data_IF_832214502993
#
_entry.id   IF_832214502993
#
_cell.length_a   1.000
_cell.length_b   1.000
_cell.length_c   1.000
_cell.angle_alpha   90.00
_cell.angle_beta   90.00
_cell.angle_gamma   90.00
#
_symmetry.space_group_name_H-M   'P 1'
#
loop_
_entity.id
_entity.type
_entity.pdbx_description
1 polymer ?
#
# COMPACT_ATOMS: atom_id res chain seq x y z
N UNK A 1 -18.54 -3.54 9.08
CA UNK A 1 -17.46 -3.54 8.08
C UNK A 1 -16.59 -4.48 7.78
N UNK A 2 -17.12 -5.10 5.84
CA UNK A 2 -16.42 -5.94 5.51
C UNK A 2 -14.93 -6.00 5.55
N UNK A 3 -14.16 -6.94 6.15
CA UNK A 3 -12.80 -6.89 6.21
C UNK A 3 -12.07 -6.58 5.30
N UNK A 4 -12.62 -7.16 4.17
CA UNK A 4 -11.27 -6.98 2.64
C UNK A 4 -11.52 -5.45 2.55
N UNK A 5 -12.86 -4.73 2.80
CA UNK A 5 -12.87 -3.09 2.51
C UNK A 5 -11.77 -2.62 3.39
N UNK A 6 -12.02 -3.02 4.94
CA UNK A 6 -11.35 -2.44 5.75
C UNK A 6 -9.84 -2.31 5.57
N UNK A 7 -9.25 -3.79 5.08
CA UNK A 7 -7.90 -4.07 4.58
C UNK A 7 -7.68 -3.30 3.40
N UNK A 8 -8.44 -2.65 2.80
CA UNK A 8 -8.19 -2.14 1.32
C UNK A 8 -8.06 -0.43 2.16
N UNK A 9 -8.53 -0.27 2.55
CA UNK A 9 -8.56 1.38 3.47
C UNK A 9 -7.15 1.40 4.49
N UNK A 10 -6.85 0.01 5.27
CA UNK A 10 -5.72 0.59 6.00
C UNK A 10 -4.71 0.12 5.08
N UNK A 11 -4.56 -0.02 4.05
CA UNK A 11 -3.64 -0.20 3.14
C UNK A 11 -2.92 1.03 2.34
N UNK A 12 -3.97 1.64 2.12
CA UNK A 12 -4.11 3.61 1.45
C UNK A 12 -3.33 4.23 2.74
N UNK A 13 -3.81 4.06 3.86
CA UNK A 13 -3.33 4.83 5.21
C UNK A 13 -1.71 4.38 4.69
N UNK A 14 -1.27 3.12 4.99
CA UNK A 14 -0.12 2.70 5.09
C UNK A 14 1.00 3.45 4.10
N UNK A 15 0.02 2.87 2.75
CA UNK A 15 0.71 3.84 1.63
C UNK A 15 1.52 5.04 2.00
N UNK A 16 0.17 5.68 2.35
CA UNK A 16 -0.21 7.10 2.41
C UNK A 16 1.64 7.44 3.63
N UNK A 17 1.93 6.99 4.45
CA UNK A 17 2.62 7.23 5.71
C UNK A 17 4.21 6.68 5.03
N UNK A 18 3.88 5.70 4.17
CA UNK A 18 5.32 5.02 4.00
C UNK A 18 5.60 5.90 3.22
N UNK A 19 4.97 6.74 1.75
CA UNK A 19 5.64 7.77 1.21
C UNK A 19 6.29 8.79 1.70
N UNK A 20 5.18 9.28 2.71
CA UNK A 20 5.65 10.61 3.90
C UNK A 20 5.72 11.64 2.43
N UNK A 21 6.97 12.32 2.75
CA UNK A 21 7.39 13.67 2.11
C UNK A 21 8.00 13.07 0.48
N UNK A 22 8.31 11.92 0.22
CA UNK A 22 8.63 11.34 -0.74
C UNK A 22 8.06 12.06 -1.99
N UNK A 23 8.06 12.35 -3.40
CA UNK A 23 7.68 12.78 -4.20
C UNK A 23 7.65 10.82 -5.10
N UNK A 24 6.54 10.66 -6.07
CA UNK A 24 6.30 9.51 -6.62
C UNK A 24 6.72 9.37 -7.19
N UNK A 25 7.38 10.55 -7.94
CA UNK A 25 8.69 9.78 -8.67
C UNK A 25 9.85 9.57 -8.33
N UNK A 26 10.21 9.87 -7.18
CA UNK A 26 10.99 9.36 -6.46
C UNK A 26 11.29 7.49 -6.43
N UNK A 27 10.00 7.42 -5.54
CA UNK A 27 9.15 6.49 -5.05
C UNK A 27 9.58 5.05 -6.43
N UNK A 28 8.88 5.65 -7.50
CA UNK A 28 8.80 4.91 -9.03
C UNK A 28 10.22 4.46 -9.27
N UNK A 29 11.12 5.84 -9.05
CA UNK A 29 13.22 5.16 -9.39
C UNK A 29 13.18 4.04 -8.31
N UNK A 30 12.85 4.18 -7.15
CA UNK A 30 13.35 2.99 -6.03
C UNK A 30 12.76 2.04 -6.60
N UNK A 31 11.73 1.51 -6.12
CA UNK A 31 10.86 0.43 -7.00
C UNK A 31 10.52 0.19 -8.16
N UNK A 32 10.43 0.68 -9.37
CA UNK A 32 10.07 0.35 -10.17
C UNK A 32 8.96 0.41 -10.63
N UNK A 33 7.71 0.78 -9.50
CA UNK A 33 6.51 0.72 -9.03
C UNK A 33 5.84 2.01 -10.18
N UNK A 34 5.20 2.04 -10.87
CA UNK A 34 4.73 3.22 -11.73
C UNK A 34 3.81 4.23 -10.78
N UNK A 35 4.71 5.62 -10.83
CA UNK A 35 3.75 6.56 -10.12
C UNK A 35 2.03 6.61 -10.26
N UNK A 36 1.98 6.60 -11.08
CA UNK A 36 0.12 6.69 -11.75
C UNK A 36 -0.83 5.10 -11.19
N UNK A 37 0.63 4.23 -10.78
CA UNK A 37 -0.25 3.16 -10.07
C UNK A 37 -0.44 3.49 -8.85
N UNK A 38 0.70 4.10 -7.91
CA UNK A 38 0.84 4.54 -6.68
C UNK A 38 0.04 5.57 -6.30
N UNK A 39 -0.30 6.47 -7.21
CA UNK A 39 -1.30 7.12 -6.92
C UNK A 39 -2.80 6.84 -7.23
N UNK A 40 -2.92 6.18 -8.27
CA UNK A 40 -4.41 5.15 -7.97
C UNK A 40 -4.68 4.33 -7.11
N UNK A 41 -3.35 3.83 -6.33
CA UNK A 41 -3.72 3.07 -5.01
C UNK A 41 -4.19 4.13 -3.75
N UNK A 42 -3.00 5.27 -3.76
CA UNK A 42 -3.43 6.44 -2.74
C UNK A 42 -4.72 6.68 -3.32
N UNK A 43 -5.60 7.15 -4.38
CA UNK A 43 -6.77 7.57 -4.63
C UNK A 43 -7.71 6.33 -4.42
N UNK A 44 -7.69 5.43 -4.04
CA UNK A 44 -8.72 3.98 -3.89
C UNK A 44 -9.55 3.97 -5.31
N UNK A 45 -8.76 4.34 -6.55
CA UNK A 45 -9.25 4.11 -7.85
C UNK A 45 -8.93 2.63 -8.51
N UNK A 46 -7.87 2.23 -7.70
CA UNK A 46 -7.28 0.99 -8.03
C UNK A 46 -6.28 0.28 -7.42
N UNK A 47 -6.21 -0.96 -7.30
CA UNK A 47 -5.36 -1.59 -6.20
C UNK A 47 -4.18 -2.47 -7.31
N UNK A 48 -2.92 -2.10 -6.60
CA UNK A 48 -1.71 -3.02 -6.98
C UNK A 48 -2.20 -4.41 -6.82
N UNK A 49 -1.38 -4.87 -7.85
CA UNK A 49 -1.13 -6.61 -8.20
C UNK A 49 -0.04 -6.48 -7.13
N UNK A 50 -0.21 -7.78 -6.27
CA UNK A 50 0.54 -9.07 -5.71
C UNK A 50 2.32 -8.11 -6.13
N UNK A 51 2.85 -8.07 -6.95
CA UNK A 51 4.20 -7.89 -7.55
C UNK A 51 4.40 -6.89 -7.28
N UNK A 52 3.44 -5.28 -7.73
CA UNK A 52 3.55 -3.80 -7.58
C UNK A 52 3.56 -3.91 -6.14
N UNK A 53 2.74 -4.44 -4.97
CA UNK A 53 3.05 -4.13 -3.92
C UNK A 53 4.07 -4.62 -2.90
N UNK A 54 4.63 -6.23 -3.59
CA UNK A 54 5.88 -6.57 -3.03
C UNK A 54 7.22 -5.77 -3.17
N UNK A 55 6.99 -4.97 -4.51
CA UNK A 55 8.27 -3.94 -4.97
C UNK A 55 7.94 -3.17 -4.15
N UNK A 56 6.61 -2.63 -3.46
CA UNK A 56 6.68 -1.64 -2.72
C UNK A 56 6.99 -1.94 -1.07
N UNK A 57 6.76 -2.71 -0.65
CA UNK A 57 7.08 -3.51 0.60
C UNK A 57 9.00 -3.72 0.79
N UNK A 58 9.28 -4.10 0.01
CA UNK A 58 10.78 -3.70 -0.10
C UNK A 58 11.45 -2.60 -0.07
N UNK A 59 11.11 -2.21 -0.19
CA UNK A 59 11.14 -0.04 -0.30
C UNK A 59 10.77 0.75 0.86
N UNK A 60 9.61 0.42 1.35
CA UNK A 60 8.70 1.47 2.23
C UNK A 60 8.61 0.51 3.44
N UNK A 61 8.86 -0.94 3.44
CA UNK A 61 8.06 -1.19 4.44
C UNK A 61 7.70 -2.15 4.58
N UNK A 62 6.43 -2.80 5.36
CA UNK A 62 5.57 -3.44 5.30
C UNK A 62 4.36 -2.62 5.20
N UNK A 63 3.03 -3.11 3.85
CA UNK A 63 2.20 -2.14 3.24
C UNK A 63 1.07 -2.82 3.94
N UNK A 64 0.58 -4.01 3.87
CA UNK A 64 -0.25 -5.05 4.32
C UNK A 64 -0.74 -4.67 5.63
N UNK A 65 -1.79 -4.56 5.93
CA UNK A 65 -2.44 -4.78 7.38
C UNK A 65 -2.13 -5.66 8.17
N UNK A 66 -1.54 -6.23 9.41
CA UNK A 66 -1.36 -7.89 9.96
C UNK A 66 -3.14 -8.12 9.49
N UNK A 67 -3.04 -9.48 9.58
CA UNK A 67 -4.37 -10.58 9.73
C UNK A 67 -4.24 -10.25 11.31
N UNK A 68 -5.41 -9.03 11.98
CA UNK A 68 -6.19 -9.22 12.73
C UNK A 68 -6.52 -10.22 13.61
N UNK A 69 -5.75 -11.05 13.69
CA UNK A 69 -5.91 -12.46 14.84
C UNK A 69 -6.59 -12.38 16.06
N UNK A 70 -7.55 -11.76 16.33
CA UNK A 70 -8.42 -11.40 17.47
C UNK A 70 -8.28 -13.08 17.69
N UNK A 71 -7.85 -13.32 18.87
CA UNK A 71 -7.77 -14.82 19.84
C UNK A 71 -9.27 -14.82 19.62
N UNK A 72 -10.30 -15.86 19.43
CA UNK A 72 -11.36 -16.26 19.46
C UNK A 72 -11.38 -16.56 21.17
N UNK A 73 -12.07 -16.39 21.97
CA UNK A 73 -12.26 -16.05 23.02
C UNK A 73 -12.07 -17.71 24.33
#
# INVERSE_FOLDING_TARGET
MDAPAEAARQLAVNLRNAVGDRSLRDIEAATGVSRMSIKAALDGSAWLDTESLRKLEVHLGDLWPPLDRTPDP
#
